data_IF_548966180973
#
_entry.id   IF_548966180973
#
_cell.length_a   1.000
_cell.length_b   1.000
_cell.length_c   1.000
_cell.angle_alpha   90.00
_cell.angle_beta   90.00
_cell.angle_gamma   90.00
#
_symmetry.space_group_name_H-M   'P 1'
#
loop_
_entity.id
_entity.type
_entity.pdbx_description
1 polymer ?
#
# COMPACT_ATOMS: atom_id res chain seq x y z
N UNK A 1 28.08 14.78 1.44
CA UNK A 1 27.51 15.34 2.44
C UNK A 1 27.07 16.38 2.25
N UNK A 2 28.06 17.51 1.25
CA UNK A 2 27.91 19.13 1.43
C UNK A 2 27.15 19.72 0.50
N UNK A 3 25.78 18.96 -0.17
CA UNK A 3 25.08 19.78 -1.04
C UNK A 3 23.91 20.40 0.21
N UNK A 4 23.45 20.15 0.61
CA UNK A 4 22.58 20.25 1.72
C UNK A 4 22.69 21.59 2.53
N UNK A 5 23.84 21.85 2.80
CA UNK A 5 24.20 23.49 3.32
C UNK A 5 24.36 24.43 2.84
N UNK A 6 24.67 24.23 1.38
CA UNK A 6 24.61 25.24 0.26
C UNK A 6 23.71 25.84 0.30
N UNK A 7 22.06 25.10 -0.21
CA UNK A 7 20.81 25.54 -0.46
C UNK A 7 20.34 26.58 0.91
N UNK A 8 20.79 26.14 2.19
CA UNK A 8 20.32 26.75 3.31
C UNK A 8 21.12 28.41 3.33
N UNK A 9 22.59 28.40 3.22
CA UNK A 9 23.30 29.86 3.26
C UNK A 9 23.01 30.88 2.08
N UNK A 10 22.17 29.65 1.13
CA UNK A 10 22.13 30.44 0.22
C UNK A 10 21.10 31.56 0.36
N UNK A 11 19.81 30.79 1.25
CA UNK A 11 18.60 30.87 1.58
C UNK A 11 18.28 31.84 2.87
N UNK A 12 19.93 31.95 3.26
CA UNK A 12 19.84 33.06 4.76
C UNK A 12 20.40 34.30 3.95
N UNK A 13 21.52 33.90 3.10
CA UNK A 13 21.78 35.58 2.40
C UNK A 13 21.09 36.13 1.63
N UNK A 14 20.74 35.50 0.83
CA UNK A 14 18.63 36.35 0.20
C UNK A 14 17.98 37.35 1.19
N UNK A 15 17.70 36.82 2.26
CA UNK A 15 17.19 37.07 2.99
C UNK A 15 17.42 38.42 4.38
N UNK A 16 19.27 38.01 4.24
CA UNK A 16 20.41 39.40 4.89
C UNK A 16 19.71 40.32 3.83
N UNK A 17 20.04 40.30 2.10
CA UNK A 17 19.74 41.34 1.44
C UNK A 17 18.70 41.95 1.08
N UNK A 18 17.91 41.49 1.87
CA UNK A 18 16.28 42.34 2.21
C UNK A 18 15.36 42.11 0.57
N UNK A 19 15.98 40.80 -0.57
CA UNK A 19 15.65 40.22 -1.29
C UNK A 19 14.27 39.74 -1.63
N UNK A 20 13.95 39.26 -0.55
CA UNK A 20 12.68 38.48 -0.66
C UNK A 20 11.57 38.68 0.84
N UNK A 21 10.67 39.93 -0.11
CA UNK A 21 9.41 40.39 0.84
C UNK A 21 8.40 38.57 1.19
N UNK A 22 9.17 37.82 0.76
CA UNK A 22 8.14 36.20 0.75
C UNK A 22 8.55 35.90 2.47
N UNK A 23 7.49 36.00 2.65
CA UNK A 23 7.05 35.79 3.95
C UNK A 23 6.13 34.44 3.65
N UNK A 24 7.13 33.49 4.10
CA UNK A 24 6.34 31.84 3.63
C UNK A 24 5.86 31.82 4.54
N UNK A 25 4.33 31.75 4.48
CA UNK A 25 3.36 31.25 5.56
C UNK A 25 3.33 29.68 5.76
N UNK A 26 3.62 29.34 6.90
CA UNK A 26 3.71 27.51 7.04
C UNK A 26 2.02 27.24 7.57
N UNK A 27 1.39 26.95 6.17
CA UNK A 27 0.31 26.25 6.36
C UNK A 27 -0.25 24.91 7.21
N UNK A 28 -0.91 24.37 7.16
CA UNK A 28 -1.36 23.09 7.80
C UNK A 28 -1.40 22.03 6.09
N UNK A 29 -1.04 22.52 5.47
CA UNK A 29 -0.90 21.52 4.06
C UNK A 29 0.68 21.89 4.06
N UNK A 30 1.37 22.67 4.31
CA UNK A 30 2.72 22.59 3.82
C UNK A 30 3.43 21.29 5.31
N UNK A 31 2.83 21.90 6.18
CA UNK A 31 3.17 20.78 7.08
C UNK A 31 2.53 18.84 6.72
N UNK A 32 1.56 18.95 6.09
CA UNK A 32 0.80 18.29 5.96
C UNK A 32 1.83 17.56 4.75
N UNK A 33 2.82 17.64 3.95
CA UNK A 33 3.33 17.94 2.76
C UNK A 33 4.83 17.46 3.23
N UNK A 34 5.53 18.17 4.16
CA UNK A 34 6.89 17.39 4.67
C UNK A 34 6.42 15.98 5.41
N UNK A 35 5.05 16.25 6.12
CA UNK A 35 5.41 14.62 6.98
C UNK A 35 5.15 13.59 6.10
N UNK A 36 4.15 14.02 5.03
CA UNK A 36 4.37 12.91 3.49
C UNK A 36 5.65 12.66 3.58
N UNK A 37 6.32 13.58 2.51
CA UNK A 37 8.03 13.16 2.28
C UNK A 37 8.58 12.54 3.34
N UNK A 38 8.91 12.75 4.73
CA UNK A 38 9.25 12.23 5.57
C UNK A 38 8.59 10.54 6.17
N UNK A 39 7.49 10.58 5.85
CA UNK A 39 6.91 9.35 6.13
C UNK A 39 6.45 8.37 4.85
N UNK A 40 6.39 8.84 3.98
CA UNK A 40 5.78 7.95 2.78
C UNK A 40 3.93 8.25 2.89
N UNK A 41 3.98 8.79 3.51
CA UNK A 41 2.03 8.63 4.23
C UNK A 41 1.49 9.56 3.23
N UNK A 42 0.58 9.64 1.94
CA UNK A 42 0.12 10.37 1.69
C UNK A 42 -0.75 11.83 2.39
N UNK A 43 -0.88 12.81 2.11
CA UNK A 43 -1.73 13.60 2.74
C UNK A 43 -3.35 13.16 2.62
N UNK A 44 -4.15 12.76 3.27
CA UNK A 44 -4.82 12.28 3.52
C UNK A 44 -6.44 13.26 2.96
N UNK A 45 -6.26 14.51 2.43
CA UNK A 45 -7.32 15.39 2.45
C UNK A 45 -7.35 15.18 0.97
N UNK A 46 -8.36 15.20 0.48
CA UNK A 46 -8.29 14.64 -1.10
C UNK A 46 -8.69 16.15 -1.96
N UNK A 47 -7.77 16.25 -2.51
CA UNK A 47 -7.59 17.44 -3.23
C UNK A 47 -8.63 17.68 -4.67
N UNK A 48 -9.09 18.72 -5.08
CA UNK A 48 -9.74 18.91 -6.13
C UNK A 48 -9.24 17.96 -7.34
N UNK A 49 -7.70 17.82 -7.37
CA UNK A 49 -7.18 16.73 -8.41
C UNK A 49 -6.98 15.40 -8.00
N UNK A 50 -7.27 15.08 -6.78
CA UNK A 50 -7.23 13.67 -6.62
C UNK A 50 -8.68 12.89 -6.89
N UNK A 51 -9.55 14.09 -6.49
CA UNK A 51 -11.35 13.38 -6.98
C UNK A 51 -11.58 13.18 -8.67
N UNK A 52 -10.66 14.63 -9.25
CA UNK A 52 -11.01 14.28 -10.78
C UNK A 52 -9.94 12.64 -11.26
N UNK A 53 -8.39 12.87 -10.97
CA UNK A 53 -7.80 11.38 -10.63
C UNK A 53 -8.82 10.22 -10.34
N UNK A 54 -9.35 9.85 -9.29
CA UNK A 54 -10.23 9.05 -9.27
C UNK A 54 -11.08 8.80 -10.09
N UNK A 55 -12.07 9.81 -10.37
CA UNK A 55 -12.84 9.89 -11.56
C UNK A 55 -12.22 8.81 -13.46
N UNK A 56 -10.89 9.42 -13.15
CA UNK A 56 -10.17 8.74 -14.13
C UNK A 56 -9.45 7.77 -14.14
N UNK A 57 -10.11 6.82 -13.21
CA UNK A 57 -9.12 5.43 -12.57
C UNK A 57 -9.83 4.81 -13.84
N UNK A 58 -10.65 4.52 -13.92
CA UNK A 58 -10.82 3.20 -15.22
C UNK A 58 -10.18 3.48 -16.48
N UNK A 59 -10.11 5.00 -16.98
CA UNK A 59 -9.06 4.87 -18.61
C UNK A 59 -7.46 4.74 -18.14
N UNK A 60 -7.41 5.69 -16.58
CA UNK A 60 -5.85 5.28 -16.70
C UNK A 60 -5.31 3.73 -16.15
N UNK A 61 -6.56 2.47 -15.32
CA UNK A 61 -5.78 1.25 -15.66
C UNK A 61 -6.13 0.56 -16.66
N UNK A 62 -6.75 1.12 -17.86
CA UNK A 62 -7.21 0.40 -19.39
C UNK A 62 -5.88 0.71 -20.46
N UNK A 63 -5.16 1.61 -19.63
CA UNK A 63 -4.19 1.89 -20.32
C UNK A 63 -3.06 0.78 -20.32
N UNK A 64 -3.44 0.15 -19.21
CA UNK A 64 -2.21 -1.21 -19.14
C UNK A 64 -2.97 -2.08 -19.13
N UNK A 65 -3.97 -2.55 -18.53
CA UNK A 65 -5.18 -3.79 -18.96
C UNK A 65 -6.08 -3.72 -19.90
N UNK A 66 -5.69 -4.34 -21.38
CA UNK A 66 -6.83 -4.45 -22.07
C UNK A 66 -7.85 -5.19 -21.95
N UNK A 67 -9.26 -5.11 -22.24
CA UNK A 67 -10.32 -5.65 -21.25
C UNK A 67 -10.33 -5.50 -19.97
N UNK A 68 -11.29 -6.55 -19.39
CA UNK A 68 -11.45 -6.66 -17.93
C UNK A 68 -11.93 -5.74 -17.70
N UNK A 69 -13.47 -4.70 -18.35
CA UNK A 69 -14.03 -3.76 -18.09
C UNK A 69 -15.00 -3.92 -16.50
N UNK A 70 -15.55 -5.07 -16.53
CA UNK A 70 -16.78 -5.22 -15.28
C UNK A 70 -15.64 -5.60 -14.32
N UNK A 71 -14.52 -6.01 -14.27
CA UNK A 71 -13.39 -5.93 -12.92
C UNK A 71 -13.14 -5.14 -12.75
N UNK A 72 -12.20 -4.03 -13.64
CA UNK A 72 -12.03 -2.72 -13.59
C UNK A 72 -13.11 -1.68 -13.26
N UNK A 73 -14.71 -1.85 -13.61
CA UNK A 73 -15.39 -0.89 -13.59
C UNK A 73 -15.45 -1.04 -11.49
N UNK A 74 -15.44 -2.56 -10.95
CA UNK A 74 -15.99 -2.88 -9.99
C UNK A 74 -15.11 -2.47 -9.02
N UNK A 75 -14.07 -2.50 -9.31
CA UNK A 75 -12.56 -2.26 -8.64
C UNK A 75 -12.56 -0.82 -8.71
N UNK A 76 -12.86 0.02 -9.73
CA UNK A 76 -12.33 1.33 -9.10
C UNK A 76 -13.92 2.02 -8.60
N UNK A 77 -15.10 1.30 -8.75
CA UNK A 77 -15.90 1.92 -7.42
C UNK A 77 -16.17 1.55 -6.19
N UNK A 78 -15.27 0.67 -5.82
CA UNK A 78 -15.32 0.02 -4.50
C UNK A 78 -13.79 1.06 -3.92
N UNK A 79 -12.84 1.14 -4.97
CA UNK A 79 -12.15 2.01 -4.08
C UNK A 79 -12.44 3.65 -4.08
N UNK A 80 -13.13 4.23 -4.92
CA UNK A 80 -14.21 5.34 -5.22
C UNK A 80 -15.16 5.76 -3.71
N UNK A 81 -15.49 4.60 -3.23
CA UNK A 81 -16.31 4.66 -2.15
C UNK A 81 -15.55 4.29 -0.65
N UNK A 82 -14.42 3.97 -0.62
CA UNK A 82 -13.55 4.00 0.30
C UNK A 82 -12.88 5.15 0.37
N UNK A 83 -12.24 5.68 -0.91
CA UNK A 83 -12.14 7.24 -0.45
C UNK A 83 -12.83 8.33 -0.51
N UNK A 84 -14.37 8.21 -0.41
CA UNK A 84 -15.47 8.98 -0.25
C UNK A 84 -15.64 9.10 1.25
N UNK A 85 -14.81 7.71 2.09
CA UNK A 85 -15.58 7.86 3.68
C UNK A 85 -16.28 6.69 4.06
N UNK A 86 -16.92 5.57 2.97
CA UNK A 86 -17.60 4.99 2.97
C UNK A 86 -17.15 3.39 3.62
N UNK A 87 -16.43 3.37 4.08
CA UNK A 87 -15.85 2.33 4.67
C UNK A 87 -15.85 1.80 6.11
N UNK A 88 -15.71 0.81 6.40
CA UNK A 88 -15.73 0.36 7.89
C UNK A 88 -14.25 0.75 7.70
N UNK A 89 -13.64 1.56 9.28
CA UNK A 89 -12.38 2.00 9.57
C UNK A 89 -11.55 1.15 10.06
N UNK A 90 -12.41 -0.06 10.57
CA UNK A 90 -11.75 -0.91 11.33
C UNK A 90 -10.74 -2.19 9.67
N UNK A 91 -11.30 -1.86 8.87
CA UNK A 91 -11.19 -2.70 7.67
C UNK A 91 -9.72 -2.64 6.88
N UNK A 92 -9.39 -3.06 5.89
CA UNK A 92 -8.57 -2.61 4.59
C UNK A 92 -9.10 -1.77 3.74
N UNK A 93 -8.19 -0.59 3.24
CA UNK A 93 -8.84 0.16 2.34
C UNK A 93 -9.89 -0.57 0.81
N UNK A 94 -9.45 -1.98 0.72
CA UNK A 94 -10.55 -2.56 -0.41
C UNK A 94 -9.46 -4.08 0.01
N UNK A 95 -10.55 -4.95 -0.26
CA UNK A 95 -10.31 -6.46 -0.47
C UNK A 95 -11.00 -7.28 -1.52
N UNK A 96 -10.08 -7.55 -2.43
CA UNK A 96 -10.60 -8.16 -4.11
C UNK A 96 -10.31 -9.29 -4.15
N UNK A 97 -10.85 -10.20 -4.83
CA UNK A 97 -10.34 -11.56 -5.02
C UNK A 97 -10.26 -11.48 -6.79
N UNK A 98 -9.60 -11.98 -7.43
CA UNK A 98 -9.49 -11.93 -8.34
C UNK A 98 -9.15 -13.13 -9.31
N UNK A 99 -10.13 -13.83 -9.79
CA UNK A 99 -10.36 -15.38 -10.13
C UNK A 99 -10.70 -15.83 -12.05
N UNK A 100 -9.51 -15.77 -12.36
CA UNK A 100 -9.91 -16.53 -14.18
C UNK A 100 -8.44 -17.18 -14.00
N UNK A 101 -8.26 -17.86 -15.39
CA UNK A 101 -7.43 -17.94 -15.90
C UNK A 101 -5.58 -17.65 -15.95
N UNK A 102 -4.85 -18.04 -16.11
CA UNK A 102 -3.49 -17.23 -16.13
C UNK A 102 -3.24 -16.53 -17.32
N UNK A 103 -2.14 -15.33 -16.88
CA UNK A 103 -2.31 -14.22 -18.30
C UNK A 103 -3.19 -13.81 -18.53
N UNK A 104 -4.56 -13.63 -17.91
CA UNK A 104 -5.40 -12.53 -18.04
C UNK A 104 -5.22 -10.99 -17.68
N UNK A 105 -3.91 -11.05 -17.09
CA UNK A 105 -3.65 -9.31 -16.12
C UNK A 105 -3.80 -9.43 -14.67
N UNK A 106 -4.49 -10.15 -14.16
CA UNK A 106 -4.29 -10.12 -12.32
C UNK A 106 -2.80 -9.55 -12.12
N UNK A 107 -2.05 -9.82 -12.18
CA UNK A 107 -0.88 -9.69 -11.50
C UNK A 107 -0.91 -7.67 -12.38
N UNK A 108 -0.69 -7.70 -13.41
CA UNK A 108 -0.62 -6.68 -13.69
C UNK A 108 -1.81 -5.51 -13.52
N UNK A 109 -2.88 -5.60 -13.34
CA UNK A 109 -3.75 -4.80 -13.09
C UNK A 109 -3.78 -4.38 -11.59
N UNK A 110 -2.84 -5.28 -10.66
CA UNK A 110 -2.55 -4.68 -8.91
C UNK A 110 -1.14 -4.07 -9.19
N UNK A 111 -0.48 -4.17 -10.42
CA UNK A 111 1.07 -2.77 -10.38
C UNK A 111 0.08 -1.84 -10.86
N UNK A 112 -0.67 -1.76 -12.13
CA UNK A 112 -0.62 -0.45 -12.19
C UNK A 112 -1.93 0.24 -11.43
N UNK A 113 -2.37 -0.90 -10.27
CA UNK A 113 -3.27 -0.57 -9.09
C UNK A 113 -2.50 0.59 -7.99
N UNK A 114 -1.46 -0.13 -7.75
CA UNK A 114 -0.29 0.17 -7.25
C UNK A 114 0.37 1.65 -7.18
N UNK A 115 0.91 1.59 -8.66
CA UNK A 115 1.38 3.07 -9.24
C UNK A 115 0.25 3.55 -9.18
N UNK A 116 -0.88 3.89 -9.63
CA UNK A 116 -2.46 4.67 -9.52
C UNK A 116 -2.30 5.11 -8.19
N UNK A 117 -2.95 4.70 -7.10
CA UNK A 117 -3.00 4.92 -5.98
C UNK A 117 -1.94 5.40 -5.01
N UNK A 118 -0.75 5.20 -5.12
CA UNK A 118 0.71 5.65 -4.41
C UNK A 118 1.58 5.92 -5.24
N UNK A 119 1.60 6.38 -6.45
CA UNK A 119 2.68 7.03 -7.45
C UNK A 119 3.64 6.07 -7.62
N UNK A 120 3.80 4.80 -7.25
CA UNK A 120 5.28 3.59 -7.01
C UNK A 120 4.73 2.51 -7.50
N UNK A 121 5.31 2.08 -8.36
CA UNK A 121 5.01 0.28 -8.23
C UNK A 121 5.82 -0.56 -7.57
N UNK A 122 6.57 0.20 -6.95
CA UNK A 122 7.17 -0.50 -5.49
C UNK A 122 6.51 -0.89 -4.57
N UNK A 123 5.35 0.01 -4.68
CA UNK A 123 4.02 0.10 -3.54
C UNK A 123 3.29 -1.50 -3.39
N UNK A 124 3.47 -2.14 -4.46
CA UNK A 124 3.54 -3.42 -4.51
C UNK A 124 3.84 -4.32 -3.73
N UNK A 125 3.21 -5.26 -2.66
CA UNK A 125 3.66 -6.30 -1.96
C UNK A 125 3.52 -7.29 -2.68
N UNK A 126 4.37 -8.09 -3.64
CA UNK A 126 3.80 -9.22 -4.39
C UNK A 126 4.20 -10.57 -3.46
N UNK A 127 3.65 -11.86 -3.18
CA UNK A 127 3.79 -12.60 -2.15
C UNK A 127 3.17 -14.09 -3.20
N UNK A 128 4.34 -15.46 -3.75
CA UNK A 128 3.62 -15.77 -4.54
C UNK A 128 3.13 -17.69 -3.47
N UNK A 129 1.84 -17.73 -3.09
CA UNK A 129 1.38 -18.56 -2.04
C UNK A 129 2.05 -19.42 -2.42
N UNK A 130 2.17 -20.18 -3.44
CA UNK A 130 2.82 -21.61 -3.72
C UNK A 130 4.29 -22.11 -2.51
N UNK A 131 5.06 -20.75 -2.30
CA UNK A 131 6.07 -20.97 -1.41
C UNK A 131 5.84 -20.87 0.12
N UNK A 132 4.84 -20.58 0.21
CA UNK A 132 3.91 -21.05 1.49
C UNK A 132 2.76 -22.05 1.92
N UNK A 133 2.77 -23.15 0.75
CA UNK A 133 2.00 -24.77 0.83
C UNK A 133 2.25 -25.22 1.70
N UNK A 134 3.79 -25.41 3.28
CA UNK A 134 4.17 -26.12 4.04
C UNK A 134 3.83 -25.09 5.26
N UNK A 135 3.33 -26.11 5.98
CA UNK A 135 3.62 -25.49 7.67
C UNK A 135 4.47 -24.46 8.00
N UNK A 136 5.34 -24.81 7.95
CA UNK A 136 6.95 -24.08 8.55
C UNK A 136 6.92 -23.16 7.16
N UNK A 137 6.87 -23.40 6.05
CA UNK A 137 6.88 -21.86 5.17
C UNK A 137 6.01 -20.80 5.87
N UNK A 138 4.46 -21.22 5.96
CA UNK A 138 3.35 -20.48 6.18
C UNK A 138 4.09 -19.19 7.72
N UNK A 139 4.74 -20.02 8.51
CA UNK A 139 5.50 -19.45 9.72
C UNK A 139 6.32 -17.80 9.26
N UNK A 140 6.68 -18.55 8.60
CA UNK A 140 7.71 -16.91 8.16
C UNK A 140 7.10 -16.10 6.84
N UNK A 141 6.19 -15.99 6.78
CA UNK A 141 5.12 -15.25 6.54
C UNK A 141 4.68 -14.16 7.60
N UNK A 142 4.15 -14.79 8.81
CA UNK A 142 3.55 -13.74 9.92
C UNK A 142 5.05 -13.50 10.73
N UNK A 143 6.10 -14.46 10.88
CA UNK A 143 6.88 -14.54 11.99
C UNK A 143 6.81 -15.52 12.36
N UNK A 144 8.11 -16.14 12.78
CA UNK A 144 8.31 -17.56 13.49
C UNK A 144 8.00 -17.28 15.12
N UNK A 145 7.77 -18.26 15.74
CA UNK A 145 7.48 -18.44 17.01
C UNK A 145 9.13 -18.87 17.57
N UNK A 146 9.27 -17.63 19.07
CA UNK A 146 10.31 -17.71 19.95
C UNK A 146 11.08 -18.96 19.87
N UNK A 147 12.73 -19.34 19.79
CA UNK A 147 13.21 -20.41 19.50
C UNK A 147 13.39 -21.01 18.26
N UNK A 148 12.74 -20.67 16.99
CA UNK A 148 12.90 -20.87 15.66
C UNK A 148 13.60 -20.37 14.88
N UNK A 149 14.14 -21.17 13.70
CA UNK A 149 14.84 -20.39 12.99
C UNK A 149 13.89 -19.05 11.95
N UNK A 150 14.79 -18.02 12.23
CA UNK A 150 14.44 -16.91 11.54
C UNK A 150 13.30 -15.88 12.66
N UNK A 151 13.44 -16.29 13.66
CA UNK A 151 12.62 -15.72 14.32
C UNK A 151 12.82 -13.78 14.49
N UNK A 152 14.32 -13.43 14.86
CA UNK A 152 14.84 -12.38 14.63
C UNK A 152 14.48 -11.52 13.44
N UNK A 153 14.08 -12.44 12.29
CA UNK A 153 14.17 -11.58 10.88
C UNK A 153 12.78 -10.85 10.84
N UNK A 154 11.59 -11.34 11.64
CA UNK A 154 10.36 -10.96 11.51
C UNK A 154 9.76 -11.38 10.64
N UNK A 155 8.49 -11.57 10.02
CA UNK A 155 7.33 -12.35 8.96
C UNK A 155 7.72 -11.02 7.80
N UNK A 156 7.56 -11.83 6.98
CA UNK A 156 8.22 -11.43 5.53
C UNK A 156 6.97 -10.31 5.12
N UNK A 157 6.01 -10.44 5.44
CA UNK A 157 4.68 -9.91 4.63
C UNK A 157 4.42 -8.48 6.18
N UNK A 158 4.33 -9.06 7.39
CA UNK A 158 4.57 -7.94 8.46
C UNK A 158 5.42 -6.87 8.56
N UNK A 159 6.76 -7.18 8.63
CA UNK A 159 7.87 -6.48 8.11
C UNK A 159 7.27 -5.49 6.47
N UNK A 160 7.22 -6.23 5.62
CA UNK A 160 7.14 -5.45 4.09
C UNK A 160 5.83 -4.38 4.58
N UNK A 161 4.68 -4.93 5.32
CA UNK A 161 3.53 -4.04 5.51
C UNK A 161 3.87 -2.48 6.07
N UNK A 162 4.78 -2.88 7.47
CA UNK A 162 5.00 -2.15 8.27
C UNK A 162 6.14 -0.83 7.91
N UNK A 163 7.05 -1.22 6.99
CA UNK A 163 8.06 -0.46 6.05
C UNK A 163 6.96 0.24 4.97
N UNK A 164 6.26 0.12 4.72
CA UNK A 164 5.10 0.66 3.56
C UNK A 164 3.72 0.25 3.75
N UNK A 165 3.24 1.01 4.45
CA UNK A 165 1.55 0.92 5.26
C UNK A 165 0.54 1.32 4.31
N UNK A 166 0.96 1.92 3.09
CA UNK A 166 0.30 2.85 2.19
C UNK A 166 0.66 1.25 0.68
N UNK A 167 0.65 0.37 0.66
CA UNK A 167 0.47 -0.34 -0.10
C UNK A 167 -0.22 -1.49 -0.93
N UNK A 168 -0.13 -2.07 -2.41
CA UNK A 168 -1.03 -2.86 -2.53
C UNK A 168 -0.39 -4.21 -2.01
N UNK A 169 -1.18 -4.89 -1.29
CA UNK A 169 -0.45 -6.56 -1.20
C UNK A 169 -1.25 -7.79 -2.17
N UNK A 170 -0.73 -8.07 -2.90
CA UNK A 170 -0.70 -9.19 -3.52
C UNK A 170 -0.39 -10.48 -3.12
N UNK A 171 -1.61 -11.43 -2.58
CA UNK A 171 -1.87 -12.74 -2.56
C UNK A 171 -1.52 -13.73 -3.77
N UNK A 172 -0.52 -14.00 -4.42
CA UNK A 172 -0.56 -14.78 -5.65
C UNK A 172 -0.90 -16.37 -5.80
N UNK A 173 -1.80 -16.50 -6.52
CA UNK A 173 -2.51 -18.70 -6.20
C UNK A 173 -2.39 -18.47 -5.26
N UNK A 174 -3.41 -18.01 -4.22
CA UNK A 174 -4.16 -18.08 -2.64
C UNK A 174 -4.45 -19.85 -2.61
N UNK A 175 -5.21 -20.43 -3.45
CA UNK A 175 -5.53 -21.72 -4.02
C UNK A 175 -4.28 -22.67 -3.24
N UNK A 176 -2.86 -22.43 -3.53
CA UNK A 176 -1.90 -22.97 -2.84
C UNK A 176 -1.31 -23.04 -2.00
N UNK A 177 -1.77 -21.95 -0.86
CA UNK A 177 -1.28 -21.83 0.42
C UNK A 177 -2.02 -22.59 1.19
N UNK A 178 -0.61 -22.75 2.67
CA UNK A 178 -1.50 -24.24 4.00
C UNK A 178 -2.50 -23.06 4.17
N UNK A 179 -3.19 -24.09 4.92
CA UNK A 179 -4.60 -23.89 5.71
C UNK A 179 -4.63 -22.36 6.41
N UNK A 180 -3.31 -22.90 7.33
CA UNK A 180 -3.24 -21.85 8.47
C UNK A 180 -3.27 -20.16 8.06
N UNK A 181 -2.86 -19.87 6.67
CA UNK A 181 -2.78 -19.09 6.07
C UNK A 181 -4.03 -17.97 6.09
N UNK A 182 -5.14 -18.61 6.07
CA UNK A 182 -6.65 -18.50 5.42
C UNK A 182 -6.84 -17.42 6.89
N UNK A 183 -6.60 -18.12 8.42
CA UNK A 183 -6.88 -17.79 9.27
C UNK A 183 -6.03 -16.59 9.61
N UNK A 184 -4.98 -16.35 9.29
CA UNK A 184 -4.28 -15.21 9.65
C UNK A 184 -5.01 -13.79 8.98
N UNK A 185 -5.20 -14.23 7.50
CA UNK A 185 -5.71 -13.42 6.28
C UNK A 185 -7.41 -13.16 6.75
N UNK A 186 -8.19 -13.69 7.45
CA UNK A 186 -9.24 -13.64 7.87
C UNK A 186 -9.27 -12.23 9.00
N UNK A 187 -8.36 -12.42 9.84
CA UNK A 187 -7.87 -11.54 10.76
C UNK A 187 -7.44 -10.38 10.18
N UNK A 188 -6.67 -10.15 9.18
CA UNK A 188 -7.02 -9.13 8.44
C UNK A 188 -7.63 -8.56 7.65
N UNK A 189 -8.23 -9.09 6.80
CA UNK A 189 -9.37 -8.60 6.39
C UNK A 189 -10.82 -8.20 7.45
N UNK A 190 -10.80 -9.03 8.81
CA UNK A 190 -11.79 -8.60 9.05
C UNK A 190 -12.04 -7.29 10.36
N UNK A 191 -10.22 -7.27 10.68
CA UNK A 191 -9.24 -6.68 11.59
C UNK A 191 -8.79 -5.33 11.50
N UNK A 192 -8.30 -5.51 10.15
CA UNK A 192 -7.61 -4.49 9.66
C UNK A 192 -5.76 -4.49 10.12
N UNK A 193 -5.94 -5.26 10.83
CA UNK A 193 -4.30 -5.83 12.09
C UNK A 193 -3.94 -6.95 11.89
N UNK A 194 -2.81 -7.40 12.13
CA UNK A 194 -2.18 -8.87 12.07
C UNK A 194 -1.43 -8.37 13.52
N UNK A 195 -1.12 -9.36 14.13
CA UNK A 195 0.04 -9.59 15.64
C UNK A 195 1.06 -10.75 14.96
N UNK A 196 2.39 -9.87 14.81
CA UNK A 196 3.34 -10.86 14.63
C UNK A 196 3.89 -11.69 15.45
N UNK A 197 4.84 -13.09 15.21
CA UNK A 197 5.34 -13.47 16.19
C UNK A 197 6.31 -12.64 17.42
N UNK A 198 6.44 -11.81 17.29
CA UNK A 198 7.06 -11.29 18.35
C UNK A 198 6.34 -10.17 19.03
N UNK A 199 4.80 -10.39 18.71
CA UNK A 199 3.62 -9.31 19.54
C UNK A 199 3.16 -8.33 19.01
N UNK A 200 4.40 -7.49 17.82
CA UNK A 200 4.15 -6.14 17.34
C UNK A 200 2.57 -6.65 16.34
N UNK A 201 1.43 -5.62 16.80
CA UNK A 201 0.37 -4.82 16.03
C UNK A 201 1.22 -4.37 14.93
N UNK A 202 0.66 -4.93 13.40
CA UNK A 202 0.56 -4.28 11.98
C UNK A 202 -0.66 -3.83 11.55
N UNK A 203 -1.33 -2.68 11.49
CA UNK A 203 -2.00 -2.02 10.58
C UNK A 203 -1.79 -2.16 9.38
N UNK A 204 -2.93 -2.75 8.30
CA UNK A 204 -3.49 -3.39 7.34
C UNK A 204 -4.65 -2.43 7.13
N UNK A 205 -4.79 -1.35 7.76
CA UNK A 205 -6.30 -0.23 7.63
C UNK A 205 -6.04 0.44 5.87
N UNK A 206 -4.58 0.88 5.59
CA UNK A 206 -4.73 1.49 4.80
C UNK A 206 -3.79 0.57 3.41
N UNK A 207 -3.88 -0.22 3.40
CA UNK A 207 -3.33 -1.47 2.02
C UNK A 207 -4.91 -1.91 1.67
N UNK A 208 -4.28 -2.12 0.32
CA UNK A 208 -5.46 -2.67 -0.53
C UNK A 208 -4.85 -4.42 -0.78
N UNK A 209 -5.99 -5.06 -0.67
CA UNK A 209 -5.81 -6.69 -0.35
C UNK A 209 -5.95 -7.43 -1.76
N UNK A 210 -5.25 -7.70 -2.58
CA UNK A 210 -5.52 -8.36 -3.73
C UNK A 210 -5.35 -9.99 -3.19
N UNK A 211 -6.01 -10.59 -3.91
CA UNK A 211 -6.23 -12.03 -4.15
C UNK A 211 -6.06 -12.90 -5.18
N UNK A 212 -5.44 -13.62 -5.94
CA UNK A 212 -5.88 -14.31 -6.96
C UNK A 212 -5.77 -15.61 -6.66
N UNK A 213 -6.32 -16.30 -7.68
CA UNK A 213 -6.72 -17.78 -8.00
C UNK A 213 -6.99 -18.08 -9.64
N UNK A 214 -6.47 -19.24 -9.68
CA UNK A 214 -7.26 -19.86 -11.03
C UNK A 214 -8.00 -20.46 -11.48
#
# INVERSE_FOLDING_TARGET
>A
IDRGLVGSEMCIRDRKAGDLDVVAEVDEKLIGEVLALMTGIPVSDLTEDDIEKLRRMEDELHRRVIGQEDAIKALSQSIRRTRAGLKDPRRPAGSFIFAGPSGVGKTELSKTLAEFLFGDEDALISLDMSEFSERHTASRLFGSPPGYVGYEEGGQLTEKVRRKPFSVVLFDEVEKAHPDIFNSLLQVLEEGRLTDAQGRVVDFKNTVIIMTTN
#
